data_IF_214747348833
#
_entry.id   IF_214747348833
#
_cell.length_a   1.000
_cell.length_b   1.000
_cell.length_c   1.000
_cell.angle_alpha   90.00
_cell.angle_beta   90.00
_cell.angle_gamma   90.00
#
_symmetry.space_group_name_H-M   'P 1'
#
loop_
_entity.id
_entity.type
_entity.pdbx_description
1 polymer ?
#
# COMPACT_ATOMS: atom_id res chain seq x y z
N UNK A 1 -33.02 -6.66 -0.90
CA UNK A 1 -31.66 -6.08 -0.95
C UNK A 1 -30.44 -7.41 -1.14
N UNK A 2 -29.93 -6.56 -0.04
CA UNK A 2 -28.45 -6.95 0.40
C UNK A 2 -27.98 -8.54 0.86
N UNK A 3 -29.14 -8.73 1.45
CA UNK A 3 -29.17 -10.39 2.05
C UNK A 3 -29.23 -11.63 1.03
N UNK A 4 -29.71 -10.69 -0.24
CA UNK A 4 -29.90 -11.77 -1.63
C UNK A 4 -28.83 -11.69 -2.53
N UNK A 5 -27.70 -10.28 -2.62
CA UNK A 5 -26.12 -10.18 -3.37
C UNK A 5 -25.50 -11.27 -2.08
N UNK A 6 -25.22 -11.00 -0.92
CA UNK A 6 -24.67 -11.86 0.02
C UNK A 6 -25.23 -13.38 -0.26
N UNK A 7 -26.61 -14.07 -0.12
CA UNK A 7 -26.97 -15.69 -0.71
C UNK A 7 -25.81 -15.75 -2.53
N UNK A 8 -25.93 -14.79 -2.90
CA UNK A 8 -25.29 -15.42 -4.71
C UNK A 8 -23.72 -15.22 -4.67
N UNK A 9 -23.04 -14.63 -3.85
CA UNK A 9 -21.54 -14.69 -3.20
C UNK A 9 -21.50 -15.63 -2.70
N UNK A 10 -22.27 -16.45 -1.70
CA UNK A 10 -21.88 -17.61 -0.72
C UNK A 10 -22.09 -19.03 -1.33
N UNK A 11 -23.52 -18.98 -2.63
CA UNK A 11 -23.35 -19.65 -3.38
C UNK A 11 -22.59 -20.30 -4.26
N UNK A 12 -22.12 -22.14 -4.39
CA UNK A 12 -20.99 -22.27 -4.86
C UNK A 12 -21.78 -22.09 -6.39
N UNK A 13 -22.72 -22.58 -6.63
CA UNK A 13 -23.83 -23.09 -7.95
C UNK A 13 -24.18 -21.46 -8.73
N UNK A 14 -23.62 -20.19 -8.15
CA UNK A 14 -23.29 -19.10 -8.98
C UNK A 14 -22.72 -19.20 -9.90
N UNK A 15 -23.13 -18.13 -11.22
CA UNK A 15 -22.23 -17.96 -11.72
C UNK A 15 -21.12 -17.21 -11.36
N UNK A 16 -20.36 -17.21 -12.08
CA UNK A 16 -18.70 -16.02 -12.04
C UNK A 16 -19.97 -14.73 -11.94
N UNK A 17 -20.20 -14.59 -13.25
CA UNK A 17 -21.02 -13.38 -13.86
C UNK A 17 -21.72 -12.75 -12.93
N UNK A 18 -22.85 -13.34 -12.01
CA UNK A 18 -23.47 -12.96 -10.67
C UNK A 18 -22.89 -12.93 -9.91
N UNK A 19 -21.83 -13.49 -9.39
CA UNK A 19 -21.06 -12.96 -8.62
C UNK A 19 -20.18 -11.92 -8.51
N UNK A 20 -19.35 -11.46 -9.84
CA UNK A 20 -18.86 -10.54 -9.90
C UNK A 20 -20.00 -9.32 -9.91
N UNK A 21 -21.55 -9.52 -10.28
CA UNK A 21 -22.31 -8.46 -10.27
C UNK A 21 -22.72 -8.17 -9.19
N UNK A 22 -22.89 -9.25 -8.07
CA UNK A 22 -23.00 -8.76 -6.74
C UNK A 22 -21.80 -7.92 -6.27
N UNK A 23 -20.93 -8.69 -5.92
CA UNK A 23 -19.56 -8.08 -5.54
C UNK A 23 -19.67 -6.27 -5.52
N UNK A 24 -19.80 -6.04 -7.17
CA UNK A 24 -20.00 -4.54 -7.76
C UNK A 24 -21.05 -3.91 -6.82
N UNK A 25 -22.26 -4.48 -7.16
CA UNK A 25 -22.93 -3.81 -6.40
C UNK A 25 -23.35 -3.74 -4.82
N UNK A 26 -22.55 -4.39 -3.84
CA UNK A 26 -22.04 -4.38 -2.57
C UNK A 26 -21.01 -3.50 -2.76
N UNK A 27 -20.32 -3.23 -3.63
CA UNK A 27 -19.23 -2.09 -3.36
C UNK A 27 -19.58 -1.20 -3.54
N UNK A 28 -20.45 -0.83 -4.29
CA UNK A 28 -21.01 0.53 -4.55
C UNK A 28 -21.47 1.08 -2.88
N UNK A 29 -22.32 0.04 -2.04
CA UNK A 29 -23.06 0.40 -0.99
C UNK A 29 -22.08 0.96 0.33
N UNK A 30 -20.49 -0.15 0.18
CA UNK A 30 -20.17 0.33 1.14
C UNK A 30 -19.21 1.16 0.89
N UNK A 31 -18.69 1.76 -0.66
CA UNK A 31 -17.65 2.51 -0.72
C UNK A 31 -18.04 4.04 -0.13
N UNK A 32 -16.66 4.36 0.49
CA UNK A 32 -16.69 5.49 0.69
C UNK A 32 -16.26 6.42 0.10
N UNK A 33 -16.99 7.48 -0.16
CA UNK A 33 -17.01 9.23 -1.05
C UNK A 33 -16.24 10.26 0.02
N UNK A 34 -15.26 11.14 -0.56
CA UNK A 34 -15.29 12.07 0.43
C UNK A 34 -16.18 12.84 0.91
N UNK A 35 -17.34 12.82 0.13
CA UNK A 35 -18.38 13.66 0.92
C UNK A 35 -19.19 13.07 2.15
N UNK A 36 -18.87 11.77 2.54
CA UNK A 36 -19.61 11.11 3.42
C UNK A 36 -19.07 11.60 4.81
N UNK A 37 -20.25 11.79 5.31
CA UNK A 37 -20.12 12.71 6.76
C UNK A 37 -19.36 10.79 7.65
N UNK A 38 -18.57 11.87 9.13
CA UNK A 38 -18.25 10.60 9.99
C UNK A 38 -19.59 9.48 10.25
N UNK A 39 -20.76 10.03 10.39
CA UNK A 39 -21.75 9.20 10.75
C UNK A 39 -21.57 8.29 9.89
N UNK A 40 -22.21 8.58 8.26
CA UNK A 40 -22.39 7.76 7.60
C UNK A 40 -20.46 6.76 7.12
N UNK A 41 -19.74 7.10 7.53
CA UNK A 41 -18.32 6.17 7.38
C UNK A 41 -18.47 5.42 8.22
N UNK A 42 -19.11 5.90 9.33
CA UNK A 42 -19.42 4.48 10.90
C UNK A 42 -20.41 3.47 10.31
N UNK A 43 -20.99 3.92 9.82
CA UNK A 43 -22.28 3.22 9.25
C UNK A 43 -21.77 2.33 8.00
N UNK A 44 -21.50 2.98 7.07
CA UNK A 44 -20.69 1.81 6.04
C UNK A 44 -19.62 0.65 6.82
N UNK A 45 -19.03 1.24 7.55
CA UNK A 45 -17.71 0.28 8.12
C UNK A 45 -18.52 -0.65 8.86
N UNK A 46 -19.20 -0.01 9.78
CA UNK A 46 -20.38 -1.04 10.44
C UNK A 46 -20.51 -2.42 9.81
N UNK A 47 -21.47 -1.78 8.85
CA UNK A 47 -22.11 -2.81 7.34
C UNK A 47 -21.36 -3.88 6.76
N UNK A 48 -20.17 -3.46 6.42
CA UNK A 48 -18.76 -3.75 5.84
C UNK A 48 -18.16 -5.40 6.62
N UNK A 49 -18.08 -4.97 8.30
CA UNK A 49 -17.68 -5.75 9.26
C UNK A 49 -18.82 -6.69 9.33
N UNK A 50 -20.15 -6.52 9.21
CA UNK A 50 -21.58 -7.71 9.33
C UNK A 50 -21.34 -8.87 8.36
N UNK A 51 -20.44 -8.46 7.06
CA UNK A 51 -20.70 -9.70 5.94
C UNK A 51 -19.30 -10.82 6.51
N UNK A 52 -19.69 -11.99 5.99
CA UNK A 52 -19.12 -12.87 5.99
C UNK A 52 -17.70 -12.77 5.43
N UNK A 53 -16.66 -13.24 6.03
CA UNK A 53 -15.29 -13.23 5.81
C UNK A 53 -15.11 -13.51 4.31
N UNK A 54 -15.63 -14.51 3.85
CA UNK A 54 -15.67 -14.79 2.13
C UNK A 54 -16.29 -13.54 1.61
N UNK A 55 -17.23 -13.03 1.83
CA UNK A 55 -17.72 -11.24 0.97
C UNK A 55 -16.92 -10.81 1.03
N UNK A 56 -16.45 -9.85 2.64
CA UNK A 56 -15.37 -8.83 2.66
C UNK A 56 -14.08 -8.91 1.86
N UNK A 57 -13.51 -10.50 1.98
CA UNK A 57 -12.25 -11.10 0.84
C UNK A 57 -12.56 -10.72 -0.88
N UNK A 58 -13.79 -10.80 -1.14
CA UNK A 58 -14.05 -10.51 -2.54
C UNK A 58 -14.44 -8.95 -2.59
N UNK A 59 -15.01 -8.35 -1.98
CA UNK A 59 -14.63 -6.67 -1.96
C UNK A 59 -13.51 -6.44 -1.97
N UNK A 60 -12.45 -6.61 -1.13
CA UNK A 60 -11.42 -6.07 -1.23
C UNK A 60 -10.14 -6.68 -2.43
N UNK A 61 -10.58 -7.84 -2.87
CA UNK A 61 -10.18 -7.72 -4.69
C UNK A 61 -10.55 -7.59 -5.47
N UNK A 62 -11.81 -6.94 -5.13
CA UNK A 62 -12.37 -6.23 -6.19
C UNK A 62 -12.44 -4.53 -6.19
N UNK A 63 -11.60 -3.91 -4.76
CA UNK A 63 -11.19 -2.90 -4.86
C UNK A 63 -10.01 -2.66 -5.74
N UNK A 64 -9.12 -3.41 -5.21
CA UNK A 64 -7.75 -4.26 -5.64
C UNK A 64 -7.71 -3.97 -6.89
N UNK A 65 -8.41 -4.94 -7.68
CA UNK A 65 -8.73 -4.55 -8.93
C UNK A 65 -9.46 -3.29 -9.66
N UNK A 66 -10.22 -2.38 -9.15
CA UNK A 66 -10.80 -1.86 -9.59
C UNK A 66 -10.14 -0.29 -9.45
N UNK A 67 -8.90 0.01 -8.72
CA UNK A 67 -7.79 0.85 -8.69
C UNK A 67 -6.46 0.48 -9.10
N UNK A 68 -6.23 -0.57 -9.10
CA UNK A 68 -4.76 -0.74 -9.96
C UNK A 68 -4.52 -0.63 -11.10
N UNK A 69 -5.57 -0.42 -12.09
CA UNK A 69 -5.52 0.46 -13.20
C UNK A 69 -5.13 2.04 -13.13
N UNK A 70 -4.71 2.76 -12.54
CA UNK A 70 -4.39 4.22 -11.95
C UNK A 70 -3.04 4.24 -11.89
N UNK A 71 -2.41 3.58 -11.42
CA UNK A 71 -0.71 3.38 -10.90
C UNK A 71 0.00 3.79 -11.61
N UNK A 72 -0.27 3.85 -13.30
CA UNK A 72 0.85 3.83 -13.62
C UNK A 72 1.44 5.19 -14.24
N UNK A 73 0.77 6.21 -13.45
CA UNK A 73 0.93 7.58 -13.87
C UNK A 73 2.34 8.00 -13.00
N UNK A 74 2.56 7.20 -12.05
CA UNK A 74 4.10 7.28 -11.03
C UNK A 74 4.81 6.68 -10.41
N UNK A 75 4.82 6.43 -11.96
CA UNK A 75 6.04 5.16 -12.23
C UNK A 75 7.12 6.36 -12.86
N UNK A 76 8.99 5.72 -12.64
CA UNK A 76 10.19 6.09 -12.58
C UNK A 76 9.89 6.34 -14.06
N UNK A 77 10.02 7.25 -15.07
CA UNK A 77 10.01 8.42 -16.46
C UNK A 77 10.84 7.94 -17.38
N UNK A 78 12.27 8.69 -16.47
CA UNK A 78 13.65 9.29 -16.79
C UNK A 78 14.75 8.35 -16.00
N UNK A 79 15.84 8.66 -15.90
CA UNK A 79 17.13 8.41 -15.24
C UNK A 79 16.97 7.11 -14.93
N UNK A 80 16.82 6.12 -15.82
CA UNK A 80 16.91 4.59 -16.16
C UNK A 80 16.31 3.86 -16.99
N UNK A 81 16.54 2.80 -16.77
CA UNK A 81 15.80 1.85 -18.05
C UNK A 81 14.76 0.81 -17.52
N UNK A 82 13.74 0.54 -18.11
CA UNK A 82 12.75 -1.19 -17.82
C UNK A 82 13.00 -2.13 -18.80
N UNK A 83 13.38 -3.00 -17.89
CA UNK A 83 14.20 -4.16 -18.63
C UNK A 83 12.55 -4.59 -19.88
N UNK A 84 11.68 -4.50 -19.48
CA UNK A 84 10.30 -4.31 -19.96
C UNK A 84 9.42 -3.41 -20.07
N UNK A 85 7.82 -3.96 -19.91
CA UNK A 85 6.93 -3.23 -19.58
C UNK A 85 6.78 -2.20 -18.34
N UNK A 86 6.83 -0.72 -18.76
CA UNK A 86 7.19 -0.07 -17.46
C UNK A 86 5.85 -0.37 -16.36
N UNK A 87 6.30 -0.35 -15.29
CA UNK A 87 5.53 -0.18 -14.32
C UNK A 87 5.06 -2.18 -13.60
N UNK A 88 5.93 -3.25 -15.01
CA UNK A 88 5.42 -4.18 -14.79
C UNK A 88 6.61 -4.97 -14.86
N UNK A 89 7.84 -4.40 -14.73
CA UNK A 89 9.29 -5.08 -14.93
C UNK A 89 10.22 -4.73 -14.11
N UNK A 90 11.45 -4.73 -14.63
CA UNK A 90 12.71 -4.00 -13.59
C UNK A 90 12.93 -3.07 -13.97
N UNK A 91 12.64 -1.91 -13.18
CA UNK A 91 13.47 -0.89 -13.27
C UNK A 91 14.70 -0.84 -13.30
N UNK A 92 15.67 -0.17 -14.06
CA UNK A 92 17.33 0.02 -13.85
C UNK A 92 17.70 1.42 -13.96
N UNK A 93 17.84 2.16 -12.85
CA UNK A 93 18.44 2.99 -12.44
C UNK A 93 19.87 3.78 -13.37
N UNK A 94 19.97 4.47 -14.04
CA UNK A 94 21.29 4.60 -14.22
C UNK A 94 22.59 5.02 -13.36
N UNK A 95 23.46 4.00 -12.72
CA UNK A 95 24.37 3.99 -12.46
C UNK A 95 25.22 5.34 -11.87
N UNK A 96 25.55 5.43 -12.81
CA UNK A 96 26.30 6.72 -12.44
C UNK A 96 25.56 7.95 -12.13
N UNK A 97 24.07 7.96 -12.21
CA UNK A 97 23.57 8.90 -11.73
C UNK A 97 23.42 9.14 -10.14
N UNK A 98 23.81 10.53 -9.55
CA UNK A 98 23.21 10.58 -8.01
C UNK A 98 21.89 11.08 -8.10
N UNK A 99 20.62 10.74 -7.23
CA UNK A 99 19.67 10.78 -7.41
C UNK A 99 19.90 12.74 -6.58
N UNK A 100 18.46 12.93 -7.50
CA UNK A 100 18.18 14.54 -7.12
C UNK A 100 17.80 14.86 -5.66
N UNK A 101 16.66 13.86 -5.59
CA UNK A 101 15.75 14.25 -4.33
C UNK A 101 16.90 14.40 -2.74
N UNK A 102 16.47 15.03 -2.50
CA UNK A 102 16.81 15.63 -0.38
C UNK A 102 17.63 15.23 0.32
N UNK A 103 18.37 15.85 0.65
CA UNK A 103 19.73 16.09 1.23
C UNK A 103 19.93 14.80 2.57
N UNK A 104 18.29 14.99 3.06
CA UNK A 104 18.28 13.69 3.93
C UNK A 104 18.22 12.01 3.73
N UNK A 105 17.97 11.83 2.06
CA UNK A 105 17.30 10.88 1.62
C UNK A 105 19.32 10.05 0.82
N UNK A 106 19.82 11.53 0.95
CA UNK A 106 21.17 10.44 0.29
C UNK A 106 22.51 11.74 0.54
N UNK A 107 22.71 11.90 2.21
CA UNK A 107 23.38 12.84 2.68
C UNK A 107 24.77 12.71 1.89
N UNK A 108 25.41 11.81 1.41
CA UNK A 108 27.12 11.81 1.16
C UNK A 108 26.83 11.56 -0.11
N UNK A 109 26.37 11.84 -0.94
CA UNK A 109 25.81 11.96 -2.80
C UNK A 109 26.12 10.53 -3.37
N UNK A 110 25.81 9.53 -3.02
CA UNK A 110 26.22 8.58 -3.47
C UNK A 110 25.14 8.40 -4.40
N UNK A 111 26.24 7.86 -5.78
CA UNK A 111 25.22 7.30 -7.18
C UNK A 111 24.14 6.12 -6.86
N UNK A 112 23.42 6.32 -8.13
CA UNK A 112 22.46 4.91 -7.92
C UNK A 112 23.10 3.38 -7.87
N UNK A 113 24.81 2.79 -8.65
CA UNK A 113 25.07 2.09 -8.46
C UNK A 113 25.88 1.55 -6.94
N UNK A 114 26.16 2.60 -6.19
CA UNK A 114 26.64 2.77 -4.66
C UNK A 114 25.40 2.84 -4.10
N UNK A 115 24.45 2.57 -4.45
CA UNK A 115 23.23 2.82 -3.44
C UNK A 115 22.59 1.44 -3.62
N UNK A 116 22.30 0.97 -4.72
CA UNK A 116 21.90 -0.45 -5.12
C UNK A 116 22.90 -1.36 -4.60
N UNK A 117 24.27 -1.25 -4.79
CA UNK A 117 25.13 -1.98 -4.05
C UNK A 117 25.65 -2.36 -2.85
N UNK A 118 25.22 -0.72 -1.86
CA UNK A 118 24.79 -1.14 -0.58
C UNK A 118 24.15 -2.08 0.00
N UNK A 119 22.87 -1.98 -0.83
CA UNK A 119 21.75 -2.69 -0.05
C UNK A 119 21.98 -4.07 -0.80
N UNK A 120 22.60 -4.50 -1.78
CA UNK A 120 22.83 -5.69 -2.36
C UNK A 120 21.65 -6.03 -3.41
N UNK A 121 21.28 -5.01 -4.10
CA UNK A 121 20.20 -5.08 -5.02
C UNK A 121 21.22 -4.66 -6.64
N UNK A 122 20.65 -6.44 -7.47
CA UNK A 122 21.83 -6.49 -8.21
C UNK A 122 21.30 -5.91 -9.11
N UNK A 123 19.68 -6.28 -9.61
CA UNK A 123 19.38 -6.25 -10.79
C UNK A 123 18.00 -5.08 -11.12
N UNK A 124 18.08 -3.95 -9.85
CA UNK A 124 17.25 -2.85 -9.84
C UNK A 124 16.22 -3.63 -9.55
N UNK A 125 15.08 -2.51 -9.32
CA UNK A 125 14.17 -2.60 -8.35
C UNK A 125 12.59 -2.81 -9.43
N UNK A 126 12.37 -4.14 -8.93
CA UNK A 126 11.20 -4.87 -9.52
C UNK A 126 10.08 -3.19 -9.42
N UNK A 127 8.92 -3.48 -9.88
CA UNK A 127 7.57 -3.38 -10.14
C UNK A 127 6.28 -4.04 -10.63
N UNK A 128 5.38 -4.36 -10.04
CA UNK A 128 4.40 -4.81 -10.21
C UNK A 128 3.26 -3.93 -10.07
N UNK A 129 2.38 -4.12 -11.49
CA UNK A 129 1.13 -2.79 -11.39
C UNK A 129 1.25 -1.31 -11.34
N UNK A 130 2.43 -1.20 -10.83
CA UNK A 130 2.95 0.23 -10.85
C UNK A 130 3.56 0.80 -9.80
N UNK A 131 3.92 -0.25 -8.67
CA UNK A 131 4.10 -0.58 -7.57
C UNK A 131 5.21 -1.23 -7.18
N UNK A 132 6.14 -0.85 -6.71
CA UNK A 132 8.10 -1.25 -6.63
C UNK A 132 7.73 -2.57 -5.11
N UNK A 133 8.02 -3.41 -5.73
CA UNK A 133 8.43 -5.09 -4.57
C UNK A 133 9.01 -4.75 -4.21
N UNK A 134 9.24 -4.07 -2.89
CA UNK A 134 9.88 -3.44 -1.63
C UNK A 134 9.82 -5.00 -0.51
N UNK A 135 9.05 -6.00 -0.61
CA UNK A 135 9.45 -6.77 0.33
C UNK A 135 10.91 -7.72 0.47
N UNK A 136 11.50 -7.55 -0.81
CA UNK A 136 13.05 -8.68 -0.47
C UNK A 136 14.06 -7.10 0.32
N UNK A 137 13.63 -5.88 0.22
CA UNK A 137 13.98 -5.26 0.74
C UNK A 137 13.95 -4.24 1.82
N UNK A 138 12.71 -5.08 2.41
CA UNK A 138 11.98 -4.65 3.50
C UNK A 138 12.42 -4.72 4.87
N UNK A 139 12.90 -4.69 6.16
CA UNK A 139 13.73 -4.91 7.30
C UNK A 139 12.91 -5.46 7.88
N UNK A 140 11.29 -4.90 8.62
CA UNK A 140 10.43 -5.30 8.73
C UNK A 140 9.44 -4.51 8.15
N UNK A 141 7.59 -5.88 8.73
CA UNK A 141 6.53 -5.92 8.23
C UNK A 141 5.89 -5.82 9.06
N UNK A 142 4.94 -4.84 8.74
CA UNK A 142 3.32 -4.97 9.91
C UNK A 142 1.95 -5.06 8.75
N UNK A 143 1.52 -5.75 9.18
CA UNK A 143 -0.09 -5.85 8.63
C UNK A 143 -1.01 -5.27 9.72
N UNK A 144 -1.57 -4.39 9.41
CA UNK A 144 -2.69 -3.56 10.41
C UNK A 144 -3.73 -4.22 10.21
N UNK A 145 -4.42 -5.02 10.88
CA UNK A 145 -5.73 -5.49 10.81
C UNK A 145 -6.66 -4.96 11.11
N UNK A 146 -7.59 -4.95 10.19
CA UNK A 146 -8.84 -4.69 9.62
C UNK A 146 -9.95 -4.50 11.10
N UNK A 147 -9.45 -5.93 11.63
CA UNK A 147 -10.42 -6.33 12.61
C UNK A 147 -10.35 -5.02 14.21
N UNK A 148 -9.02 -4.61 14.02
CA UNK A 148 -8.47 -3.88 15.08
C UNK A 148 -8.85 -2.32 14.73
N UNK A 149 -8.97 -1.66 14.07
CA UNK A 149 -8.81 -0.51 13.72
C UNK A 149 -10.10 -0.06 12.81
N UNK A 150 -10.81 -1.05 12.04
CA UNK A 150 -11.83 -0.60 11.27
C UNK A 150 -11.22 -0.49 9.62
N UNK A 151 -11.97 -0.67 9.16
CA UNK A 151 -11.33 -0.74 7.49
C UNK A 151 -11.41 1.02 6.87
N UNK A 152 -12.38 1.50 7.30
CA UNK A 152 -12.45 3.02 6.93
C UNK A 152 -11.91 3.73 7.64
N UNK A 153 -11.59 3.58 8.84
CA UNK A 153 -10.47 4.13 9.50
C UNK A 153 -9.26 4.01 9.24
N UNK A 154 -8.78 2.97 8.78
CA UNK A 154 -7.28 2.67 8.18
C UNK A 154 -7.43 3.77 7.12
N UNK A 155 -8.16 3.86 5.87
CA UNK A 155 -8.10 4.30 4.64
C UNK A 155 -8.14 5.79 5.10
N UNK A 156 -8.75 6.35 5.86
CA UNK A 156 -8.95 7.58 6.63
C UNK A 156 -7.71 8.15 6.95
N UNK A 157 -7.04 7.43 8.19
CA UNK A 157 -5.76 7.74 8.81
C UNK A 157 -4.44 7.48 7.83
N UNK A 158 -4.37 6.88 6.74
CA UNK A 158 -3.77 7.12 5.51
C UNK A 158 -3.74 8.28 4.58
N UNK A 159 -5.04 8.67 4.27
CA UNK A 159 -5.15 9.52 3.58
C UNK A 159 -4.83 11.04 4.26
N UNK A 160 -5.09 11.35 5.42
CA UNK A 160 -5.46 12.11 5.75
C UNK A 160 -4.52 12.56 7.69
N UNK A 161 -4.17 11.15 8.16
CA UNK A 161 -3.09 10.96 9.28
C UNK A 161 -2.31 9.98 9.23
N UNK A 162 -1.33 10.33 8.17
CA UNK A 162 -0.16 9.24 7.98
C UNK A 162 0.44 9.32 9.68
N UNK A 163 0.82 10.38 9.78
CA UNK A 163 1.62 10.25 11.42
C UNK A 163 1.22 9.50 12.31
N UNK A 164 -0.43 8.92 12.29
CA UNK A 164 -1.13 8.23 13.00
C UNK A 164 -1.23 7.47 12.50
N UNK A 165 -1.22 6.41 11.53
CA UNK A 165 -0.98 5.34 10.72
C UNK A 165 0.34 4.59 10.66
N UNK A 166 1.62 5.71 10.87
CA UNK A 166 3.11 5.07 11.34
C UNK A 166 3.22 5.02 12.16
N UNK A 167 2.43 5.83 13.53
CA UNK A 167 2.34 5.61 14.65
C UNK A 167 2.32 4.33 15.26
N UNK A 168 0.84 3.77 14.74
CA UNK A 168 -0.43 2.61 14.71
C UNK A 168 1.02 1.42 14.42
N UNK A 169 2.02 1.50 13.22
CA UNK A 169 3.01 0.80 12.57
C UNK A 169 4.10 0.54 13.48
N UNK A 170 4.50 1.19 14.24
CA UNK A 170 5.88 1.49 15.39
C UNK A 170 5.19 0.39 15.99
N UNK A 171 4.09 1.07 16.74
CA UNK A 171 3.21 -0.11 18.23
C UNK A 171 3.15 -1.40 17.77
N UNK A 172 2.47 -1.88 16.22
CA UNK A 172 2.00 -2.80 16.42
C UNK A 172 4.31 -3.60 16.35
N UNK A 173 5.14 -3.17 15.38
CA UNK A 173 5.99 -3.68 15.31
C UNK A 173 6.98 -3.71 16.94
N UNK A 174 7.02 -2.63 17.94
CA UNK A 174 7.47 -2.66 19.11
C UNK A 174 6.56 -4.09 19.87
N UNK A 175 5.43 -4.25 20.18
CA UNK A 175 4.92 -5.32 20.48
C UNK A 175 5.52 -6.37 19.80
N UNK A 176 5.54 -6.90 18.90
CA UNK A 176 5.93 -7.68 17.53
C UNK A 176 7.07 -8.00 17.81
N UNK A 177 8.35 -7.32 18.45
CA UNK A 177 9.38 -7.38 18.32
C UNK A 177 9.67 -7.36 19.98
N UNK A 178 8.93 -7.10 20.93
CA UNK A 178 8.93 -7.10 22.43
C UNK A 178 9.92 -5.88 22.87
N UNK A 179 10.25 -4.75 21.43
CA UNK A 179 10.74 -3.27 21.85
C UNK A 179 9.68 -2.56 22.67
N UNK A 180 10.30 -1.82 23.44
CA UNK A 180 10.00 -0.11 23.46
C UNK A 180 9.69 0.52 22.40
N UNK A 181 8.60 1.59 21.88
CA UNK A 181 8.63 2.41 21.28
C UNK A 181 9.96 3.25 20.98
N UNK A 182 10.76 3.63 21.72
CA UNK A 182 11.53 4.35 21.41
C UNK A 182 13.03 3.40 20.98
N UNK A 183 12.99 2.26 21.45
CA UNK A 183 14.08 1.50 20.30
C UNK A 183 13.06 1.39 19.32
N UNK A 184 12.26 1.05 19.08
CA UNK A 184 11.48 0.86 17.41
C UNK A 184 11.88 2.19 16.76
N UNK A 185 12.07 3.40 17.71
CA UNK A 185 12.39 4.35 16.58
C UNK A 185 13.70 4.84 16.30
N UNK A 186 14.46 4.26 17.27
CA UNK A 186 16.00 4.27 17.01
C UNK A 186 16.26 3.50 16.23
N UNK A 187 15.44 2.24 16.26
CA UNK A 187 16.35 1.43 15.11
C UNK A 187 15.49 1.73 13.86
N UNK A 188 14.67 2.36 13.62
CA UNK A 188 14.33 3.07 11.90
C UNK A 188 15.24 3.93 11.58
N UNK A 189 15.83 5.21 12.78
CA UNK A 189 16.56 6.10 12.18
C UNK A 189 18.39 5.80 11.95
N UNK A 190 18.42 4.93 13.21
CA UNK A 190 20.24 4.28 12.78
C UNK A 190 20.39 3.84 11.74
N UNK A 191 18.95 3.21 11.24
CA UNK A 191 19.28 2.71 9.73
C UNK A 191 18.45 3.54 8.60
N UNK A 192 18.61 4.52 8.90
CA UNK A 192 18.14 5.15 7.33
C UNK A 192 16.79 4.64 6.87
N UNK A 193 15.30 4.10 7.70
CA UNK A 193 14.44 3.62 7.49
C UNK A 193 13.55 4.44 7.07
N UNK A 194 12.33 3.54 6.79
CA UNK A 194 11.11 5.03 6.23
C UNK A 194 9.63 3.78 5.91
N UNK A 195 8.51 3.99 6.41
CA UNK A 195 7.42 2.98 6.13
C UNK A 195 7.32 3.72 4.10
N UNK A 196 7.05 2.53 4.21
CA UNK A 196 6.51 2.45 2.40
C UNK A 196 5.13 1.62 2.95
N UNK A 197 4.01 2.66 2.35
CA UNK A 197 2.41 1.66 2.68
C UNK A 197 2.11 0.73 1.15
N UNK A 198 1.83 -0.22 1.56
CA UNK A 198 1.43 -1.14 0.18
C UNK A 198 -0.36 -0.42 -0.25
N UNK A 199 -0.46 -0.60 -1.65
CA UNK A 199 -1.56 -0.58 -2.27
C UNK A 199 -2.75 -1.32 -1.69
N UNK A 200 -2.16 -2.56 -1.11
CA UNK A 200 -3.43 -3.40 -0.45
C UNK A 200 -4.51 -1.98 0.91
N UNK A 201 -3.44 -1.25 1.03
CA UNK A 201 -4.32 -0.44 2.24
C UNK A 201 -3.94 -0.66 3.73
N UNK A 202 -2.96 -1.84 4.48
CA UNK A 202 -2.82 -2.61 5.23
C UNK A 202 -1.68 -2.53 5.89
N UNK A 203 -0.76 -3.02 4.43
CA UNK A 203 0.87 -3.41 4.96
C UNK A 203 1.69 -2.25 4.51
N UNK A 204 2.46 -2.34 5.87
CA UNK A 204 3.47 -1.20 5.59
C UNK A 204 5.01 -2.05 6.05
N UNK A 205 5.76 -1.50 5.08
CA UNK A 205 7.32 -1.90 5.24
C UNK A 205 7.84 -0.88 5.38
N UNK A 206 8.66 -1.19 6.16
CA UNK A 206 10.29 -0.64 6.96
C UNK A 206 11.05 -0.62 6.05
N UNK A 207 11.59 -0.05 5.01
CA UNK A 207 12.45 0.35 4.24
C UNK A 207 13.22 1.00 3.94
N UNK A 208 14.64 0.86 3.55
CA UNK A 208 15.41 1.93 3.05
C UNK A 208 15.11 3.28 2.61
N UNK A 209 15.39 4.21 3.29
CA UNK A 209 15.25 5.87 2.39
C UNK A 209 15.88 5.98 1.48
N UNK A 210 17.17 5.69 1.15
CA UNK A 210 18.09 5.91 -0.02
C UNK A 210 17.47 5.56 -1.55
N UNK A 211 16.28 4.55 -1.27
CA UNK A 211 15.94 3.64 -2.42
C UNK A 211 14.23 4.22 -2.50
N UNK A 212 13.80 4.29 -1.48
CA UNK A 212 12.73 4.58 -1.40
C UNK A 212 11.85 5.92 -1.54
N UNK A 213 12.87 7.40 -1.25
CA UNK A 213 12.27 8.42 -1.44
C UNK A 213 13.05 8.81 -3.22
N UNK A 214 14.03 7.98 -3.45
CA UNK A 214 14.56 8.24 -4.71
C UNK A 214 13.69 8.04 -5.90
N UNK A 215 12.95 7.38 -5.61
CA UNK A 215 12.14 6.46 -6.13
C UNK A 215 10.53 7.23 -6.73
N UNK A 216 10.08 7.03 -7.79
CA UNK A 216 8.67 7.56 -7.98
C UNK A 216 7.96 6.36 -8.11
N UNK A 217 6.83 6.62 -7.62
CA UNK A 217 5.77 4.96 -7.19
C UNK A 217 4.72 5.20 -6.56
N UNK A 218 3.66 4.42 -7.10
CA UNK A 218 2.58 4.11 -7.06
C UNK A 218 2.95 3.29 -5.06
N UNK A 219 1.32 3.29 -4.30
CA UNK A 219 1.48 2.61 -3.21
C UNK A 219 0.35 3.03 -2.70
N UNK A 220 0.08 2.83 -0.76
CA UNK A 220 -1.43 3.26 -0.61
C UNK A 220 -2.01 4.49 -0.82
N UNK A 221 -0.77 5.48 -0.63
CA UNK A 221 -1.64 6.75 -0.65
C UNK A 221 -2.11 7.40 -2.28
N UNK A 222 -0.93 6.60 -3.19
CA UNK A 222 -1.61 6.62 -4.65
C UNK A 222 -2.64 5.84 -4.73
N UNK A 223 -2.90 5.06 -4.09
CA UNK A 223 -4.39 4.44 -4.08
C UNK A 223 -5.52 5.23 -3.89
N UNK A 224 -5.31 6.20 -2.53
CA UNK A 224 -6.39 6.77 -1.95
C UNK A 224 -7.01 7.69 -3.03
N UNK A 225 -5.96 8.52 -3.32
CA UNK A 225 -6.21 9.32 -4.16
C UNK A 225 -7.10 8.83 -5.52
N UNK A 226 -6.76 7.75 -6.03
CA UNK A 226 -6.96 7.37 -7.09
C UNK A 226 -8.71 7.22 -6.45
N UNK A 227 -8.94 7.02 -5.09
CA UNK A 227 -10.34 6.37 -4.62
C UNK A 227 -11.50 8.09 -4.71
N UNK A 228 -10.73 8.73 -4.83
CA UNK A 228 -11.23 10.56 -4.63
C UNK A 228 -11.80 11.13 -5.85
N UNK A 229 -11.50 10.28 -7.23
CA UNK A 229 -11.93 10.64 -8.11
C UNK A 229 -13.42 9.51 -8.88
#
# INVERSE_FOLDING_TARGET
MLSNLIQILSNHNSSISDKIAAVKHIAEIVAISSDDTEAEIKEKDCLFHTFPVSVQNSLDTYFEIKYSNKGYNNIPKSKGKWSGEAGNSIWMPDNNLVPERNMYSNPDGMTWGKILDFYKVKNGILFQEGEPVFDELAWEKVVLRYEDIGRNELLRLQQNERSVLHNLAFDTLAKTKRWSLEQTYKYKEENNLVWHEKSDCKTLLLVPRMIHDNITHYGGVSMLRCLEL
#
